data_IF_778840349220
#
_entry.id   IF_778840349220
#
_cell.length_a   1.000
_cell.length_b   1.000
_cell.length_c   1.000
_cell.angle_alpha   90.00
_cell.angle_beta   90.00
_cell.angle_gamma   90.00
#
_symmetry.space_group_name_H-M   'P 1'
#
loop_
_entity.id
_entity.type
_entity.pdbx_description
1 polymer ?
#
# COMPACT_ATOMS: atom_id res chain seq x y z
N UNK A 1 -34.21 -28.85 20.81
CA UNK A 1 -33.75 -27.65 19.99
C UNK A 1 -33.27 -26.97 20.74
N UNK A 2 -31.59 -27.59 21.30
CA UNK A 2 -30.77 -26.81 21.89
C UNK A 2 -30.15 -25.94 21.15
N UNK A 3 -29.88 -24.38 20.83
CA UNK A 3 -29.72 -23.22 20.67
C UNK A 3 -28.29 -22.89 21.40
N UNK A 4 -27.15 -23.29 20.49
CA UNK A 4 -26.11 -23.18 21.04
C UNK A 4 -26.05 -21.34 20.85
N UNK A 5 -25.18 -21.01 21.38
CA UNK A 5 -25.40 -19.57 22.18
C UNK A 5 -23.92 -19.11 20.33
N UNK A 6 -24.56 -18.41 19.93
CA UNK A 6 -23.73 -17.74 18.49
C UNK A 6 -22.43 -17.08 19.21
N UNK A 7 -21.47 -17.25 18.42
CA UNK A 7 -20.29 -16.60 18.73
C UNK A 7 -20.23 -15.47 19.01
N UNK A 8 -19.40 -14.44 19.65
CA UNK A 8 -19.41 -13.05 19.51
C UNK A 8 -18.74 -12.82 17.86
N UNK A 9 -18.05 -14.01 17.01
CA UNK A 9 -17.42 -13.95 16.08
C UNK A 9 -19.29 -14.00 15.02
N UNK A 10 -19.99 -14.57 15.33
CA UNK A 10 -21.20 -14.92 14.52
C UNK A 10 -22.43 -13.58 14.56
N UNK A 11 -21.58 -12.73 15.22
CA UNK A 11 -22.67 -11.23 15.18
C UNK A 11 -21.94 -10.50 14.90
N UNK A 12 -21.06 -10.09 14.11
CA UNK A 12 -20.43 -9.31 13.23
C UNK A 12 -19.94 -9.70 12.12
N UNK A 13 -20.14 -9.81 10.59
CA UNK A 13 -20.05 -10.37 9.67
C UNK A 13 -18.80 -9.72 9.07
N UNK A 14 -18.03 -8.74 9.17
CA UNK A 14 -16.81 -8.82 8.80
C UNK A 14 -16.12 -9.83 9.13
N UNK A 15 -15.96 -10.34 9.83
CA UNK A 15 -15.48 -11.51 10.92
C UNK A 15 -15.38 -13.18 10.53
N UNK A 16 -16.81 -13.27 9.42
CA UNK A 16 -16.99 -14.74 8.99
C UNK A 16 -16.33 -14.97 8.40
N UNK A 17 -15.09 -14.71 7.74
CA UNK A 17 -14.22 -15.38 6.71
C UNK A 17 -13.01 -15.58 7.41
N UNK A 18 -12.97 -15.16 8.79
CA UNK A 18 -12.10 -15.76 9.46
C UNK A 18 -12.33 -17.21 10.35
N UNK A 19 -13.81 -17.73 9.97
CA UNK A 19 -13.89 -18.89 10.56
C UNK A 19 -13.49 -19.99 9.26
N UNK A 20 -12.84 -19.57 8.24
CA UNK A 20 -12.22 -20.32 6.92
C UNK A 20 -10.88 -20.56 7.27
N UNK A 21 -10.52 -21.68 8.06
CA UNK A 21 -9.30 -22.28 8.86
C UNK A 21 -8.18 -21.39 7.97
N UNK A 22 -8.02 -21.87 6.76
CA UNK A 22 -6.96 -21.56 5.52
C UNK A 22 -7.00 -19.74 5.27
N UNK A 23 -8.12 -18.97 5.59
CA UNK A 23 -8.22 -17.91 5.47
C UNK A 23 -7.60 -17.32 6.44
N UNK A 24 -7.94 -17.47 7.59
CA UNK A 24 -7.46 -17.19 8.77
C UNK A 24 -5.81 -17.45 9.34
N UNK A 25 -5.55 -18.34 8.76
CA UNK A 25 -3.95 -18.22 8.32
C UNK A 25 -3.21 -17.61 8.04
N UNK A 26 -3.83 -17.44 6.64
CA UNK A 26 -3.56 -16.15 5.64
C UNK A 26 -3.67 -14.67 5.92
N UNK A 27 -4.58 -14.46 6.60
CA UNK A 27 -5.30 -13.03 6.94
C UNK A 27 -3.92 -13.20 8.30
N UNK A 28 -4.01 -13.74 9.12
CA UNK A 28 -2.84 -13.45 10.19
C UNK A 28 -1.55 -13.64 10.38
N UNK A 29 -1.18 -14.57 8.84
CA UNK A 29 0.27 -14.16 8.71
C UNK A 29 0.59 -13.01 7.86
N UNK A 30 -0.26 -12.42 6.80
CA UNK A 30 -0.14 -11.31 6.17
C UNK A 30 -0.65 -10.14 7.24
N UNK A 31 -1.12 -10.40 8.57
CA UNK A 31 -1.47 -8.60 9.07
C UNK A 31 0.16 -8.56 10.34
N UNK A 32 0.92 -10.07 10.37
CA UNK A 32 1.81 -10.03 11.54
C UNK A 32 3.22 -9.12 10.47
N UNK A 33 3.04 -9.81 9.56
CA UNK A 33 4.19 -9.05 8.17
C UNK A 33 3.92 -7.78 7.92
N UNK A 34 3.15 -7.58 7.35
CA UNK A 34 2.73 -6.01 7.50
C UNK A 34 2.81 -5.00 8.48
N UNK A 35 2.80 -5.34 10.12
CA UNK A 35 3.59 -4.95 11.03
C UNK A 35 4.85 -4.77 10.94
N UNK A 36 5.50 -6.23 10.48
CA UNK A 36 6.63 -5.95 10.00
C UNK A 36 7.15 -4.84 8.90
N UNK A 37 6.80 -4.86 7.95
CA UNK A 37 6.67 -3.90 6.56
C UNK A 37 6.69 -2.27 7.65
N UNK A 38 5.70 -2.33 8.46
CA UNK A 38 6.33 -0.55 9.23
C UNK A 38 6.46 -0.69 9.94
N UNK A 39 7.40 -1.85 10.74
CA UNK A 39 8.94 -1.65 11.18
C UNK A 39 9.52 -1.43 10.57
N UNK A 40 9.77 -2.07 9.12
CA UNK A 40 11.20 -1.69 8.33
C UNK A 40 11.09 -0.34 8.08
N UNK A 41 9.88 0.24 7.76
CA UNK A 41 9.62 1.46 7.33
C UNK A 41 10.61 2.73 7.96
N UNK A 42 10.74 2.72 9.30
CA UNK A 42 10.93 3.55 10.38
C UNK A 42 12.65 2.89 10.71
N UNK A 43 12.92 1.31 10.52
CA UNK A 43 14.04 1.01 10.66
C UNK A 43 15.00 1.32 9.65
N UNK A 44 14.32 1.42 8.29
CA UNK A 44 15.14 1.64 7.08
C UNK A 44 15.57 2.97 7.11
N UNK A 45 14.74 4.29 7.17
CA UNK A 45 15.28 5.36 6.70
C UNK A 45 16.43 6.00 7.76
N UNK A 46 16.17 5.32 9.22
CA UNK A 46 16.83 5.53 10.60
C UNK A 46 18.38 5.39 10.53
N UNK A 47 18.16 3.49 9.65
CA UNK A 47 19.34 2.77 9.42
C UNK A 47 20.72 3.57 8.36
N UNK A 48 19.78 3.86 7.41
CA UNK A 48 20.68 5.09 6.30
C UNK A 48 21.09 6.33 7.15
N UNK A 49 20.05 6.68 7.38
CA UNK A 49 20.65 8.67 8.13
C UNK A 49 21.43 8.51 9.08
N UNK A 50 21.85 7.21 10.09
CA UNK A 50 22.70 6.87 10.71
C UNK A 50 24.05 6.78 9.96
N UNK A 51 23.96 6.40 8.90
CA UNK A 51 25.29 5.81 7.95
C UNK A 51 25.54 7.43 7.21
N UNK A 52 25.30 7.33 6.69
CA UNK A 52 24.89 8.99 5.80
C UNK A 52 23.56 9.63 5.65
N UNK A 53 23.52 10.66 6.14
CA UNK A 53 22.58 11.99 6.49
C UNK A 53 22.47 12.92 4.98
N UNK A 54 22.34 12.26 4.09
CA UNK A 54 21.72 12.73 2.87
C UNK A 54 19.91 12.36 2.66
N UNK A 55 19.43 13.12 1.76
CA UNK A 55 18.22 12.66 0.86
C UNK A 55 18.77 11.73 -0.25
N UNK A 56 19.92 11.99 -0.89
CA UNK A 56 20.01 10.81 -1.56
C UNK A 56 20.35 9.73 -1.60
N UNK A 57 21.44 9.68 -0.43
CA UNK A 57 21.13 8.02 0.25
C UNK A 57 20.05 7.29 0.41
N UNK A 58 19.23 7.72 0.87
CA UNK A 58 17.25 7.29 1.50
C UNK A 58 16.57 7.10 0.56
N UNK A 59 16.37 8.13 -0.86
CA UNK A 59 16.41 8.34 -2.09
C UNK A 59 16.62 6.63 -3.08
N UNK A 60 18.16 6.94 -2.96
CA UNK A 60 18.55 5.41 -3.57
C UNK A 60 18.09 4.13 -3.00
N UNK A 61 18.07 3.89 -1.54
CA UNK A 61 17.08 3.21 -1.02
C UNK A 61 15.58 2.84 -1.34
N UNK A 62 14.88 3.88 -1.77
CA UNK A 62 13.69 3.65 -2.28
C UNK A 62 13.87 3.18 -3.71
N UNK A 63 14.46 3.40 -4.59
CA UNK A 63 15.01 3.12 -5.78
C UNK A 63 14.94 1.53 -6.29
N UNK A 64 16.03 1.15 -4.96
CA UNK A 64 16.61 -0.44 -4.49
C UNK A 64 14.85 -1.11 -4.25
N UNK A 65 14.18 -0.55 -3.55
CA UNK A 65 12.69 -1.13 -3.47
C UNK A 65 12.25 -1.36 -4.58
N UNK A 66 12.09 -0.01 -5.24
CA UNK A 66 11.08 -0.22 -5.76
C UNK A 66 10.85 -0.69 -7.44
N UNK A 67 12.28 -0.44 -7.97
CA UNK A 67 12.77 -0.99 -9.15
C UNK A 67 12.48 -2.67 -9.46
N UNK A 68 12.91 -3.47 -8.79
CA UNK A 68 12.86 -4.89 -8.81
C UNK A 68 11.15 -4.90 -9.07
N UNK A 69 10.18 -4.01 -8.78
CA UNK A 69 8.71 -4.47 -8.52
C UNK A 69 8.40 -4.21 -9.38
N UNK A 70 8.72 -3.48 -9.79
CA UNK A 70 8.36 -2.78 -11.20
C UNK A 70 8.93 -3.63 -12.87
N UNK A 71 9.70 -4.13 -12.42
CA UNK A 71 10.55 -4.83 -13.89
C UNK A 71 9.96 -6.50 -13.41
N UNK A 72 9.87 -6.71 -12.00
CA UNK A 72 9.62 -8.07 -12.26
C UNK A 72 7.71 -8.55 -12.02
N UNK A 73 7.43 -7.42 -12.12
CA UNK A 73 5.59 -7.74 -12.11
C UNK A 73 5.42 -8.55 -13.39
N UNK A 74 6.02 -8.34 -14.53
CA UNK A 74 5.71 -8.99 -15.44
C UNK A 74 5.88 -10.51 -15.61
N UNK A 75 7.56 -10.99 -15.12
CA UNK A 75 7.77 -12.20 -14.84
C UNK A 75 6.96 -12.69 -13.72
N UNK A 76 6.40 -12.33 -12.69
CA UNK A 76 6.16 -13.04 -11.82
C UNK A 76 4.60 -12.60 -12.11
N UNK A 77 4.15 -12.63 -12.81
CA UNK A 77 2.45 -12.57 -13.22
C UNK A 77 2.49 -14.30 -14.02
N UNK A 78 3.40 -14.00 -15.17
CA UNK A 78 4.22 -15.38 -15.82
C UNK A 78 3.95 -16.47 -14.96
N UNK A 79 5.21 -16.75 -13.75
CA UNK A 79 5.65 -17.34 -12.99
C UNK A 79 4.07 -17.81 -11.98
N UNK A 80 3.58 -16.75 -11.74
CA UNK A 80 1.92 -17.46 -10.84
C UNK A 80 1.40 -17.87 -11.31
N UNK A 81 0.98 -18.26 -12.79
CA UNK A 81 0.72 -19.13 -13.70
C UNK A 81 0.99 -20.62 -14.06
N UNK A 82 2.05 -20.64 -13.59
CA UNK A 82 2.95 -22.26 -13.68
C UNK A 82 3.20 -22.87 -12.40
N UNK A 83 3.19 -21.66 -11.58
CA UNK A 83 3.55 -22.42 -10.41
C UNK A 83 2.45 -22.47 -9.28
N UNK A 84 2.64 -23.30 -7.98
CA UNK A 84 1.93 -23.06 -7.03
C UNK A 84 1.71 -21.89 -5.86
N UNK A 85 0.44 -21.41 -5.52
CA UNK A 85 0.55 -19.85 -5.22
C UNK A 85 1.35 -19.61 -4.14
N UNK A 86 0.80 -20.66 -3.12
CA UNK A 86 1.30 -20.63 -1.87
C UNK A 86 3.04 -21.26 -2.05
N UNK A 87 3.41 -21.62 -2.74
CA UNK A 87 5.33 -22.03 -2.85
C UNK A 87 5.82 -20.68 -3.52
N UNK A 88 4.88 -19.88 -3.65
CA UNK A 88 5.62 -18.24 -4.35
C UNK A 88 5.02 -17.64 -3.31
N UNK A 89 4.23 -17.47 -2.70
CA UNK A 89 4.28 -16.63 -1.37
C UNK A 89 5.12 -17.09 -0.22
N UNK A 90 5.26 -18.36 0.02
CA UNK A 90 6.48 -19.22 0.53
C UNK A 90 7.94 -18.14 0.32
N UNK A 91 8.03 -18.48 -1.25
CA UNK A 91 9.07 -18.15 -1.15
C UNK A 91 10.05 -16.39 -1.44
N UNK A 92 8.50 -15.65 -1.59
CA UNK A 92 8.97 -14.52 -1.45
C UNK A 92 8.89 -13.78 0.23
N UNK A 93 8.33 -14.71 1.09
CA UNK A 93 8.72 -14.13 2.46
C UNK A 93 9.72 -15.10 2.51
N UNK A 94 10.80 -15.92 2.58
CA UNK A 94 11.51 -16.52 2.53
C UNK A 94 12.73 -15.79 1.82
N UNK A 95 12.91 -14.83 0.44
CA UNK A 95 13.44 -13.91 0.67
C UNK A 95 13.47 -13.03 1.27
N UNK A 96 12.34 -12.31 1.64
CA UNK A 96 12.44 -11.51 2.71
C UNK A 96 12.81 -11.26 3.42
N UNK A 97 12.83 -12.64 4.48
CA UNK A 97 13.23 -13.13 5.70
C UNK A 97 14.94 -13.43 5.68
N UNK A 98 15.59 -13.63 4.46
CA UNK A 98 16.87 -13.77 4.54
C UNK A 98 17.51 -12.28 3.92
N UNK A 99 16.87 -11.57 3.61
CA UNK A 99 16.93 -9.72 2.99
C UNK A 99 16.80 -9.19 4.26
N UNK A 100 15.65 -8.99 4.96
CA UNK A 100 15.84 -8.26 6.39
C UNK A 100 16.51 -9.06 7.43
N UNK A 101 16.60 -9.98 7.73
CA UNK A 101 17.50 -10.84 8.87
C UNK A 101 19.05 -10.74 8.52
N UNK A 102 19.39 -10.43 7.33
CA UNK A 102 21.36 -10.27 7.26
C UNK A 102 20.95 -8.52 7.34
N UNK A 103 20.36 -7.94 6.92
CA UNK A 103 20.26 -6.26 7.08
C UNK A 103 20.18 -6.66 8.74
N UNK A 104 19.55 -7.18 9.61
CA UNK A 104 19.18 -6.96 11.30
C UNK A 104 20.61 -7.49 12.05
N UNK A 105 21.21 -8.48 11.17
CA UNK A 105 22.14 -9.25 11.73
C UNK A 105 23.67 -8.39 11.33
N UNK A 106 23.47 -7.83 10.57
CA UNK A 106 25.03 -6.51 10.43
C UNK A 106 25.08 -5.47 11.62
N UNK A 107 23.64 -5.21 11.22
CA UNK A 107 23.24 -4.10 11.98
C UNK A 107 23.66 -4.15 13.23
N UNK A 108 23.26 -5.22 13.90
CA UNK A 108 23.50 -5.30 15.79
C UNK A 108 24.58 -5.85 15.77
N UNK A 109 25.51 -6.34 14.92
CA UNK A 109 26.90 -6.54 14.85
C UNK A 109 27.67 -5.63 14.13
N UNK A 110 27.08 -4.47 14.23
CA UNK A 110 27.90 -3.30 13.55
C UNK A 110 28.67 -3.55 12.77
N UNK A 111 28.91 -4.06 11.41
CA UNK A 111 29.22 -4.57 10.75
C UNK A 111 28.47 -3.91 9.21
N UNK A 112 27.33 -2.93 9.83
CA UNK A 112 26.66 -1.90 8.42
C UNK A 112 26.55 -0.93 8.59
N UNK A 113 27.97 -0.62 7.69
CA UNK A 113 28.63 0.56 7.65
C UNK A 113 28.22 1.07 6.12
N UNK A 114 27.85 0.35 4.96
CA UNK A 114 27.85 0.99 3.82
C UNK A 114 26.61 0.47 2.91
N UNK A 115 26.28 2.20 2.43
CA UNK A 115 24.78 2.13 1.75
C UNK A 115 25.14 1.35 0.62
N UNK A 116 25.90 0.63 -0.23
CA UNK A 116 25.92 -0.25 -0.84
C UNK A 116 25.62 -1.71 -0.56
N UNK A 117 25.37 -2.04 0.66
CA UNK A 117 25.08 -3.37 1.36
C UNK A 117 23.35 -3.57 1.49
N UNK A 118 23.20 -1.87 1.95
CA UNK A 118 22.00 -1.85 1.96
C UNK A 118 20.88 -1.40 0.89
N UNK A 119 21.41 -1.53 -0.29
CA UNK A 119 20.83 -1.25 -1.59
C UNK A 119 20.69 -2.89 -2.18
N UNK A 120 21.63 -3.79 -1.66
CA UNK A 120 21.51 -4.62 -2.08
C UNK A 120 20.84 -5.20 -1.68
N UNK A 121 20.70 -5.85 -0.33
CA UNK A 121 19.54 -5.75 0.47
C UNK A 121 18.24 -5.89 -0.11
N UNK A 122 18.42 -4.45 -0.21
CA UNK A 122 16.67 -4.07 0.11
C UNK A 122 16.19 -4.06 -1.57
N UNK A 123 17.22 -4.21 -2.33
CA UNK A 123 16.73 -4.61 -3.76
C UNK A 123 16.36 -6.24 -3.77
N UNK A 124 16.81 -7.16 -3.09
CA UNK A 124 16.71 -8.66 -3.02
C UNK A 124 15.24 -8.80 -1.78
N UNK A 125 15.16 -7.68 -1.07
CA UNK A 125 14.00 -7.22 -0.33
C UNK A 125 12.58 -7.30 -1.51
N UNK A 126 12.68 -6.20 -2.12
CA UNK A 126 11.49 -5.67 -3.23
C UNK A 126 11.53 -6.96 -4.21
N UNK A 127 12.44 -7.58 -4.39
CA UNK A 127 12.51 -8.87 -5.79
C UNK A 127 11.54 -9.68 -4.90
N UNK A 128 11.41 -9.93 -3.38
CA UNK A 128 10.69 -11.43 -2.73
C UNK A 128 9.03 -10.34 -2.87
N UNK A 129 8.85 -9.26 -2.59
CA UNK A 129 7.76 -8.49 -2.91
C UNK A 129 7.17 -8.70 -4.01
N UNK A 130 8.14 -8.44 -5.10
CA UNK A 130 7.26 -8.75 -6.85
C UNK A 130 6.81 -10.31 -6.63
N UNK A 131 7.76 -10.93 -6.05
CA UNK A 131 6.86 -12.65 -6.39
C UNK A 131 5.83 -12.76 -5.31
N UNK A 132 5.84 -12.25 -4.13
CA UNK A 132 4.64 -12.99 -3.28
C UNK A 132 3.50 -11.82 -3.64
N UNK A 133 3.44 -10.74 -4.01
CA UNK A 133 1.98 -10.03 -4.38
C UNK A 133 1.39 -10.26 -5.42
N UNK A 134 1.91 -10.97 -6.53
CA UNK A 134 0.66 -11.53 -7.59
C UNK A 134 0.21 -12.97 -6.79
N UNK A 135 1.04 -13.42 -6.05
CA UNK A 135 -0.01 -14.96 -5.55
C UNK A 135 -0.76 -14.72 -4.28
N UNK A 136 -0.70 -13.75 -3.83
CA UNK A 136 -1.00 -13.10 -2.28
C UNK A 136 -2.64 -12.55 -2.77
N UNK A 137 -2.82 -12.11 -4.06
CA UNK A 137 -4.01 -11.33 -4.65
C UNK A 137 -4.84 -12.66 -5.11
N UNK A 138 -4.12 -13.35 -5.78
CA UNK A 138 -5.21 -14.33 -6.60
C UNK A 138 -5.58 -15.87 -5.31
N UNK A 139 -4.79 -15.92 -3.78
CA UNK A 139 -5.11 -16.94 -3.46
C UNK A 139 -6.80 -17.10 -2.44
N UNK A 140 -6.91 -15.82 -2.93
CA UNK A 140 -8.39 -15.47 -1.84
C UNK A 140 -9.07 -16.01 -2.46
N UNK A 141 -9.59 -15.62 -3.51
CA UNK A 141 -10.58 -16.24 -4.35
C UNK A 141 -10.57 -18.07 -4.62
N UNK A 142 -9.43 -18.57 -3.93
CA UNK A 142 -9.39 -20.11 -4.09
C UNK A 142 -9.92 -20.58 -2.71
N UNK A 143 -9.82 -19.73 -1.43
CA UNK A 143 -9.81 -20.68 -0.64
C UNK A 143 -11.02 -20.03 0.16
N UNK A 144 -11.76 -18.96 0.27
CA UNK A 144 -13.11 -18.23 0.25
C UNK A 144 -14.28 -18.57 -0.52
N UNK A 145 -15.03 -19.35 0.46
CA UNK A 145 -16.81 -19.13 -0.34
C UNK A 145 -16.78 -18.10 -0.97
N UNK A 146 -17.58 -17.73 -2.57
CA UNK A 146 -18.22 -16.67 -2.67
C UNK A 146 -18.98 -16.01 -2.31
N UNK A 147 -20.10 -16.14 -1.47
CA UNK A 147 -20.86 -15.28 -0.67
C UNK A 147 -19.78 -14.29 0.62
N UNK A 148 -18.37 -15.24 0.83
CA UNK A 148 -17.88 -14.66 2.00
C UNK A 148 -16.54 -13.79 1.34
N UNK A 149 -16.38 -14.03 0.11
CA UNK A 149 -15.14 -12.76 -0.52
C UNK A 149 -15.67 -11.33 -0.40
N UNK A 150 -16.55 -10.95 -0.61
CA UNK A 150 -16.30 -9.46 -0.10
C UNK A 150 -16.14 -9.11 1.39
N UNK A 151 -16.48 -9.47 2.53
CA UNK A 151 -16.12 -9.56 3.75
C UNK A 151 -14.33 -10.06 4.00
N UNK A 152 -13.76 -10.92 3.21
CA UNK A 152 -12.75 -11.35 2.92
C UNK A 152 -11.56 -9.79 2.53
N UNK A 153 -12.19 -9.60 1.25
CA UNK A 153 -11.28 -8.33 0.75
C UNK A 153 -11.45 -7.10 1.47
N UNK A 154 -12.69 -6.90 2.42
CA UNK A 154 -13.20 -5.74 3.64
C UNK A 154 -12.02 -6.24 4.58
N UNK A 155 -11.80 -7.08 5.08
CA UNK A 155 -11.03 -7.45 5.79
C UNK A 155 -9.33 -7.16 5.64
N UNK A 156 -8.91 -7.70 4.59
CA UNK A 156 -8.05 -7.55 4.13
C UNK A 156 -7.45 -6.00 3.64
N UNK A 157 -8.42 -5.02 3.31
CA UNK A 157 -8.68 -3.76 3.24
C UNK A 157 -8.04 -2.82 4.33
N UNK A 158 -9.08 -3.69 5.75
CA UNK A 158 -8.56 -2.48 7.15
C UNK A 158 -7.47 -2.77 7.49
N UNK A 159 -6.17 -4.42 7.38
CA UNK A 159 -5.26 -4.36 7.91
C UNK A 159 -4.12 -3.28 7.47
N UNK A 160 -4.40 -3.14 6.34
CA UNK A 160 -2.96 -2.51 6.09
C UNK A 160 -3.02 -0.98 6.58
N UNK A 161 -4.06 -0.21 6.95
CA UNK A 161 -3.85 1.22 7.66
C UNK A 161 -3.37 1.04 8.89
N UNK A 162 -3.91 -0.26 9.35
CA UNK A 162 -4.05 -0.26 11.06
C UNK A 162 -2.30 -0.80 11.34
N UNK A 163 -1.75 -1.96 10.65
CA UNK A 163 -0.93 -2.69 10.43
C UNK A 163 0.36 -2.04 10.39
N UNK A 164 0.54 -1.73 8.66
CA UNK A 164 1.68 -1.05 8.14
C UNK A 164 1.50 -0.01 8.53
N UNK A 165 0.60 1.48 8.72
CA UNK A 165 0.58 2.39 8.86
C UNK A 165 0.60 3.02 10.28
N UNK A 166 -0.13 2.56 11.01
CA UNK A 166 -0.62 2.60 12.57
C UNK A 166 0.44 1.98 13.83
N UNK A 167 0.42 0.66 13.87
CA UNK A 167 1.25 -0.36 14.61
C UNK A 167 2.25 -0.20 14.04
N UNK A 168 2.97 -1.03 13.22
CA UNK A 168 4.13 -1.38 13.00
C UNK A 168 5.29 0.22 12.99
N UNK A 169 5.05 1.30 12.35
CA UNK A 169 5.96 2.44 12.88
C UNK A 169 5.80 2.88 13.74
N UNK A 170 4.77 2.98 14.97
CA UNK A 170 4.80 2.84 16.45
C UNK A 170 5.79 1.99 16.96
N UNK A 171 5.61 0.59 16.98
CA UNK A 171 6.52 -0.37 17.32
C UNK A 171 7.90 -0.39 16.76
N UNK A 172 8.00 0.20 15.69
CA UNK A 172 9.61 0.19 15.43
C UNK A 172 9.87 1.32 15.42
N UNK A 173 9.39 2.55 16.05
CA UNK A 173 9.91 3.89 16.74
C UNK A 173 10.43 3.31 18.10
N UNK A 174 9.64 2.76 18.90
CA UNK A 174 9.71 2.15 20.21
C UNK A 174 10.81 1.23 20.08
N UNK A 175 11.10 0.20 19.22
CA UNK A 175 12.03 -0.93 19.42
C UNK A 175 13.68 -0.37 19.05
N UNK A 176 13.41 0.61 17.88
CA UNK A 176 14.71 1.18 17.78
C UNK A 176 15.25 2.04 19.18
N UNK A 177 14.27 2.99 19.93
CA UNK A 177 14.41 4.16 20.16
C UNK A 177 15.34 3.27 21.68
N UNK A 178 14.23 1.63 22.32
CA UNK A 178 14.48 1.57 23.57
C UNK A 178 15.64 -0.37 23.28
N UNK A 179 15.94 -0.61 22.16
CA UNK A 179 16.63 -1.68 21.48
C UNK A 179 18.13 -1.28 20.56
N UNK A 180 17.25 -1.44 19.44
CA UNK A 180 18.44 -1.10 18.81
C UNK A 180 17.92 -0.98 17.07
N UNK A 181 18.11 -0.03 16.07
CA UNK A 181 17.97 -0.62 14.78
C UNK A 181 17.92 -1.79 14.19
N UNK A 182 19.35 -2.49 14.77
CA UNK A 182 19.20 -4.00 13.87
C UNK A 182 18.27 -4.79 14.82
N UNK A 183 18.09 -5.00 16.07
CA UNK A 183 16.77 -5.23 16.43
C UNK A 183 15.51 -4.53 16.00
N UNK A 184 15.20 -4.30 15.47
CA UNK A 184 14.08 -4.26 14.87
C UNK A 184 13.92 -4.83 13.84
N UNK A 185 15.35 -4.80 12.91
CA UNK A 185 15.00 -5.39 11.91
C UNK A 185 14.84 -6.77 12.00
N UNK A 186 15.30 -7.70 12.75
CA UNK A 186 15.07 -9.13 13.18
C UNK A 186 13.78 -9.23 13.61
N UNK A 187 13.40 -7.76 14.64
CA UNK A 187 11.46 -8.66 14.75
C UNK A 187 11.00 -8.34 13.35
N UNK A 188 11.14 -7.15 12.32
CA UNK A 188 10.61 -7.74 11.05
C UNK A 188 10.97 -8.84 10.45
N UNK A 189 12.30 -9.11 9.91
CA UNK A 189 12.35 -10.73 9.76
C UNK A 189 11.55 -11.79 10.10
N UNK A 190 11.22 -11.55 11.52
CA UNK A 190 10.84 -12.85 12.17
C UNK A 190 9.11 -12.70 11.60
N UNK A 191 8.67 -11.89 11.37
CA UNK A 191 7.52 -11.56 10.64
C UNK A 191 7.18 -12.24 9.59
N UNK A 192 8.33 -12.42 8.70
CA UNK A 192 7.70 -13.49 7.55
C UNK A 192 8.32 -14.64 7.23
N UNK A 193 9.58 -15.16 8.50
CA UNK A 193 8.94 -16.87 8.99
C UNK A 193 7.97 -16.92 9.31
N UNK A 194 7.18 -16.16 10.43
CA UNK A 194 6.03 -16.46 10.88
C UNK A 194 4.71 -16.73 9.70
N UNK A 195 4.84 -15.59 8.83
CA UNK A 195 3.72 -15.71 7.76
C UNK A 195 3.99 -16.96 6.91
N UNK A 196 5.47 -17.29 6.36
CA UNK A 196 5.30 -18.40 5.54
C UNK A 196 5.45 -19.78 6.66
N UNK A 197 4.94 -19.56 7.76
CA UNK A 197 4.86 -21.07 8.73
C UNK A 197 3.28 -21.04 8.66
N UNK A 198 2.49 -19.68 8.65
CA UNK A 198 1.05 -19.94 8.87
C UNK A 198 0.61 -20.00 7.32
N UNK A 199 1.62 -19.75 6.18
CA UNK A 199 0.97 -19.92 4.65
C UNK A 199 1.36 -21.89 4.52
N UNK A 200 2.28 -22.12 4.90
CA UNK A 200 2.65 -23.68 4.96
C UNK A 200 1.80 -24.28 5.82
N UNK A 201 1.08 -23.89 6.34
CA UNK A 201 -0.40 -24.64 7.72
C UNK A 201 -1.86 -24.35 6.76
N UNK A 202 -1.74 -23.93 5.76
CA UNK A 202 -2.83 -23.96 5.14
C UNK A 202 -2.92 -25.52 4.32
N UNK A 203 -4.18 -25.83 4.14
CA UNK A 203 -4.43 -27.35 3.52
C UNK A 203 -4.58 -27.16 2.04
N UNK A 204 -4.72 -26.06 1.57
CA UNK A 204 -5.13 -25.99 -0.06
C UNK A 204 -4.86 -26.90 -0.88
N UNK A 205 -5.66 -27.27 -1.58
CA UNK A 205 -5.10 -28.51 -2.48
C UNK A 205 -5.42 -27.58 -4.01
N UNK A 206 -4.61 -27.96 -4.65
CA UNK A 206 -4.40 -27.60 -6.14
C UNK A 206 -6.10 -27.27 -6.76
N UNK A 207 -6.83 -26.16 -6.80
CA UNK A 207 -8.17 -26.73 -7.72
C UNK A 207 -7.72 -26.75 -9.27
N UNK A 208 -7.77 -27.90 -9.83
CA UNK A 208 -7.12 -27.60 -11.36
C UNK A 208 -8.44 -26.33 -11.74
N UNK A 209 -7.65 -25.45 -12.42
CA UNK A 209 -8.34 -24.54 -13.31
C UNK A 209 -8.40 -25.02 -14.10
N UNK A 210 -10.32 -25.45 -14.91
CA UNK A 210 -10.55 -25.95 -16.02
C UNK A 210 -9.58 -25.67 -17.12
N UNK A 211 -9.07 -26.56 -17.94
CA UNK A 211 -7.97 -26.69 -18.99
C UNK A 211 -8.59 -25.61 -20.17
N UNK A 212 -9.54 -25.46 -19.93
CA UNK A 212 -9.97 -24.64 -21.31
C UNK A 212 -9.53 -22.52 -20.61
N UNK A 213 -9.55 -22.44 -19.64
CA UNK A 213 -9.46 -21.22 -19.07
C UNK A 213 -8.07 -20.67 -18.98
N UNK A 214 -7.11 -21.63 -19.17
CA UNK A 214 -5.42 -21.50 -19.23
C UNK A 214 -5.15 -20.75 -20.57
N UNK A 215 -5.93 -20.98 -21.84
CA UNK A 215 -5.67 -20.25 -22.88
C UNK A 215 -6.29 -18.63 -23.23
N UNK A 216 -6.61 -18.09 -22.38
CA UNK A 216 -6.36 -16.28 -22.07
C UNK A 216 -5.22 -16.31 -21.84
N UNK A 217 -4.03 -15.33 -23.21
CA UNK A 217 -3.11 -15.03 -23.54
C UNK A 217 -2.96 -13.52 -22.69
N UNK A 218 -2.15 -14.00 -20.83
CA UNK A 218 -1.93 -12.56 -20.53
C UNK A 218 -1.86 -11.56 -20.68
N UNK A 219 -1.08 -11.26 -21.69
CA UNK A 219 -1.43 -9.90 -23.49
C UNK A 219 -2.86 -9.62 -23.82
N UNK A 220 -3.63 -10.84 -24.13
CA UNK A 220 -5.22 -10.47 -24.28
C UNK A 220 -5.87 -10.15 -23.02
N UNK A 221 -5.43 -10.23 -21.93
CA UNK A 221 -6.21 -10.02 -20.59
C UNK A 221 -5.78 -8.78 -20.60
N UNK A 222 -4.62 -8.19 -20.83
CA UNK A 222 -4.37 -6.84 -20.50
C UNK A 222 -4.53 -5.94 -22.08
N UNK A 223 -4.48 -6.48 -22.84
CA UNK A 223 -5.38 -5.66 -23.91
C UNK A 223 -6.42 -5.39 -23.99
N UNK A 224 -7.42 -6.50 -23.20
CA UNK A 224 -9.01 -6.09 -22.95
C UNK A 224 -9.07 -4.72 -22.41
N UNK A 225 -8.44 -4.86 -20.97
CA UNK A 225 -8.35 -3.97 -19.96
C UNK A 225 -8.57 -2.90 -20.21
N UNK A 226 -7.01 -3.12 -21.24
CA UNK A 226 -6.40 -1.80 -21.62
C UNK A 226 -7.70 -0.57 -22.54
N UNK A 227 -8.14 -1.74 -23.51
CA UNK A 227 -9.14 -1.18 -24.09
C UNK A 227 -10.38 -0.73 -23.42
N UNK A 228 -11.06 -0.94 -22.49
CA UNK A 228 -12.20 -1.15 -21.44
C UNK A 228 -11.63 0.57 -21.30
N UNK A 229 -10.43 0.52 -20.25
CA UNK A 229 -9.94 1.59 -19.69
C UNK A 229 -9.89 2.73 -20.67
N UNK A 230 -9.12 2.21 -21.94
CA UNK A 230 -9.35 3.58 -22.89
C UNK A 230 -10.69 3.80 -23.18
N UNK A 231 -11.45 3.25 -23.56
CA UNK A 231 -12.97 3.86 -23.76
C UNK A 231 -13.73 4.77 -22.55
N UNK A 232 -13.00 4.46 -21.25
CA UNK A 232 -14.13 4.85 -20.47
C UNK A 232 -12.70 5.84 -19.86
N UNK A 233 -13.09 7.32 -20.52
CA UNK A 233 -12.68 9.05 -19.85
C UNK A 233 -12.30 8.91 -18.86
N UNK A 234 -13.18 9.42 -17.54
CA UNK A 234 -13.33 9.19 -16.25
C UNK A 234 -12.02 8.44 -15.35
N UNK A 235 -11.80 6.91 -16.25
CA UNK A 235 -10.74 6.08 -15.23
C UNK A 235 -9.62 6.45 -16.24
N UNK A 236 -9.68 6.73 -17.04
CA UNK A 236 -8.13 6.63 -17.81
C UNK A 236 -7.98 8.02 -16.94
N UNK A 237 -8.32 9.16 -16.96
CA UNK A 237 -7.89 10.10 -16.90
C UNK A 237 -7.55 10.02 -14.91
N UNK A 238 -8.38 9.69 -14.35
CA UNK A 238 -8.01 9.04 -12.76
C UNK A 238 -6.75 8.51 -12.79
N UNK A 239 -6.47 7.40 -13.55
CA UNK A 239 -5.11 7.11 -13.93
C UNK A 239 -3.99 7.35 -13.99
N UNK A 240 -4.24 8.09 -15.50
CA UNK A 240 -2.97 9.35 -15.64
C UNK A 240 -2.78 9.83 -14.45
N UNK A 241 -3.97 10.74 -13.68
CA UNK A 241 -3.47 11.94 -12.75
C UNK A 241 -2.51 11.02 -11.50
N UNK A 242 -2.92 9.55 -10.94
CA UNK A 242 -2.63 8.74 -10.30
C UNK A 242 -0.60 8.89 -10.61
N UNK A 243 -0.62 8.61 -11.78
CA UNK A 243 0.78 8.33 -12.31
C UNK A 243 1.71 9.86 -12.17
N UNK A 244 1.02 10.52 -12.37
CA UNK A 244 1.99 12.25 -12.56
C UNK A 244 1.78 12.49 -11.02
N UNK A 245 0.81 12.44 -10.09
CA UNK A 245 0.68 12.55 -8.67
C UNK A 245 1.68 11.59 -7.90
N UNK A 246 1.92 10.56 -8.20
CA UNK A 246 2.81 9.87 -7.47
C UNK A 246 4.14 9.54 -7.51
N UNK A 247 4.23 10.01 -8.86
CA UNK A 247 5.46 10.73 -9.45
C UNK A 247 6.03 12.00 -8.94
N UNK A 248 5.19 12.82 -8.81
CA UNK A 248 5.65 14.06 -8.31
C UNK A 248 5.59 13.92 -6.79
N UNK A 249 5.06 13.41 -5.77
CA UNK A 249 5.16 13.17 -4.07
C UNK A 249 5.66 12.18 -3.36
N UNK A 250 5.38 11.34 -4.32
CA UNK A 250 5.78 9.41 -3.44
C UNK A 250 7.61 9.43 -3.17
N UNK A 251 8.38 9.88 -3.33
CA UNK A 251 9.81 9.90 -3.49
C UNK A 251 9.84 10.89 -2.57
N UNK A 252 9.66 12.42 -2.48
CA UNK A 252 9.92 13.58 -1.40
C UNK A 252 8.88 12.77 -0.05
N UNK A 253 7.98 12.39 -0.14
CA UNK A 253 6.99 11.45 1.12
C UNK A 253 8.14 10.90 1.65
N UNK A 254 8.36 9.57 1.30
CA UNK A 254 8.98 8.54 1.72
C UNK A 254 10.66 9.19 2.39
N UNK A 255 11.08 9.59 1.71
CA UNK A 255 12.41 10.30 1.54
C UNK A 255 12.71 11.12 2.45
N UNK A 256 11.97 12.53 2.27
CA UNK A 256 12.12 14.16 3.10
C UNK A 256 11.56 13.85 4.49
N UNK A 257 10.64 13.24 5.13
CA UNK A 257 9.49 12.96 5.89
C UNK A 257 10.98 12.58 7.04
N UNK A 258 11.07 11.29 6.97
CA UNK A 258 12.28 11.34 7.51
C UNK A 258 13.31 12.20 8.04
N UNK A 259 13.77 12.96 7.36
CA UNK A 259 14.98 13.65 7.18
C UNK A 259 14.31 15.32 8.10
N UNK A 260 13.19 15.51 7.77
CA UNK A 260 12.60 16.71 8.50
C UNK A 260 12.10 16.45 9.92
N UNK A 261 12.17 14.87 10.37
CA UNK A 261 11.64 14.62 11.49
C UNK A 261 12.84 14.88 12.54
N UNK A 262 14.42 14.30 12.04
CA UNK A 262 15.30 13.50 12.33
C UNK A 262 16.14 15.26 12.33
N UNK A 263 16.26 15.67 11.56
CA UNK A 263 17.24 16.83 11.25
C UNK A 263 16.98 18.48 11.63
N UNK A 264 15.32 18.75 11.11
CA UNK A 264 14.58 20.45 11.43
C UNK A 264 13.89 20.10 12.75
N UNK A 265 13.26 19.19 13.26
CA UNK A 265 12.94 18.35 14.27
C UNK A 265 13.48 18.48 15.73
N UNK A 266 14.90 18.00 15.03
CA UNK A 266 15.77 17.05 16.14
C UNK A 266 15.00 16.07 17.10
N UNK A 267 13.97 15.05 15.96
CA UNK A 267 13.29 14.20 16.62
C UNK A 267 14.47 12.65 16.71
N UNK A 268 13.99 12.19 17.47
CA UNK A 268 14.38 10.40 17.69
C UNK A 268 13.50 9.70 16.47
N UNK A 269 13.66 8.58 16.72
CA UNK A 269 13.22 7.28 15.71
C UNK A 269 12.08 7.16 16.53
N UNK A 270 11.63 7.26 17.93
CA UNK A 270 10.17 7.60 18.19
C UNK A 270 9.28 8.20 17.93
N UNK A 271 9.81 9.68 17.53
CA UNK A 271 9.13 11.01 17.11
C UNK A 271 8.86 10.28 15.53
N UNK A 272 9.45 9.54 14.73
CA UNK A 272 9.30 9.46 13.18
C UNK A 272 8.14 8.34 13.37
N UNK A 273 7.97 7.49 14.17
CA UNK A 273 7.22 6.53 14.86
C UNK A 273 5.57 7.18 15.17
N UNK A 274 5.77 7.80 15.93
CA UNK A 274 4.85 8.66 16.00
C UNK A 274 4.18 9.99 14.99
N UNK A 275 4.57 10.14 14.46
CA UNK A 275 4.65 10.80 13.03
C UNK A 275 3.70 9.96 11.92
N UNK A 276 4.47 8.83 12.00
CA UNK A 276 3.66 7.95 10.69
C UNK A 276 2.24 7.04 11.56
N UNK A 277 2.37 7.20 12.44
CA UNK A 277 1.66 6.46 13.37
C UNK A 277 0.43 7.66 13.72
N UNK A 278 0.58 8.68 13.85
CA UNK A 278 -0.64 9.71 13.42
C UNK A 278 -1.25 9.97 12.03
N UNK A 279 -0.76 9.21 11.47
CA UNK A 279 -0.60 9.45 9.97
C UNK A 279 -2.13 8.12 9.88
N UNK A 280 -1.38 7.15 9.94
CA UNK A 280 -2.15 5.79 10.46
C UNK A 280 -3.55 5.77 11.45
N UNK A 281 -3.49 6.84 12.65
CA UNK A 281 -4.96 7.13 13.04
C UNK A 281 -5.74 7.46 12.35
N UNK A 282 -5.64 9.02 11.24
CA UNK A 282 -6.07 9.29 10.42
C UNK A 282 -6.42 8.87 9.57
N UNK A 283 -6.14 7.73 8.70
CA UNK A 283 -6.63 6.93 8.02
C UNK A 283 -7.14 5.58 8.63
N UNK A 284 -7.29 5.16 9.35
CA UNK A 284 -8.06 4.26 10.48
C UNK A 284 -9.68 5.10 10.57
N UNK A 285 -9.13 6.31 11.21
CA UNK A 285 -10.34 7.20 11.30
C UNK A 285 -11.25 7.77 9.97
N UNK A 286 -10.77 7.71 9.25
CA UNK A 286 -11.16 7.81 7.28
C UNK A 286 -12.12 6.88 7.16
N UNK A 287 -11.49 5.88 7.04
CA UNK A 287 -12.17 4.41 6.56
C UNK A 287 -13.07 4.05 7.50
N UNK A 288 -12.95 4.38 8.66
CA UNK A 288 -14.15 4.23 9.69
C UNK A 288 -15.54 5.05 9.32
N UNK A 289 -15.06 5.89 9.37
CA UNK A 289 -16.31 7.28 9.07
C UNK A 289 -17.00 6.74 7.76
N UNK A 290 -16.29 6.68 6.71
CA UNK A 290 -16.48 6.50 5.25
C UNK A 290 -17.61 5.21 5.35
N UNK A 291 -17.14 3.93 5.98
CA UNK A 291 -17.53 2.80 5.87
C UNK A 291 -19.30 2.76 7.27
N UNK A 292 -19.22 3.86 7.91
CA UNK A 292 -20.32 3.74 8.87
C UNK A 292 -21.13 4.61 8.07
N UNK A 293 -21.21 5.22 6.62
CA UNK A 293 -22.11 6.25 5.98
C UNK A 293 -22.92 5.17 5.20
N UNK A 294 -22.00 3.89 4.98
CA UNK A 294 -22.68 3.30 3.81
C UNK A 294 -22.76 3.35 2.45
N UNK A 295 -22.89 4.64 1.50
CA UNK A 295 -23.39 5.43 0.83
C UNK A 295 -21.99 6.19 0.24
N UNK A 296 -21.87 6.10 -0.82
CA UNK A 296 -21.15 7.44 -1.93
C UNK A 296 -21.51 8.70 -1.42
N UNK A 297 -20.74 9.70 -1.43
CA UNK A 297 -21.38 11.30 -1.28
C UNK A 297 -21.80 11.67 -2.45
N UNK A 298 -22.64 12.32 -2.47
CA UNK A 298 -23.76 12.55 -3.96
C UNK A 298 -22.63 12.96 -4.98
N UNK A 299 -21.32 13.32 -4.66
CA UNK A 299 -20.63 13.59 -5.59
C UNK A 299 -19.08 13.03 -5.87
N UNK A 300 -18.64 11.49 -5.72
CA UNK A 300 -18.00 10.73 -5.30
C UNK A 300 -16.83 10.92 -6.00
N UNK A 301 -16.72 11.57 -7.60
CA UNK A 301 -15.73 12.08 -8.13
C UNK A 301 -15.38 13.23 -7.96
N UNK A 302 -15.61 14.41 -7.63
CA UNK A 302 -15.76 15.60 -7.06
C UNK A 302 -14.53 15.41 -5.36
N UNK A 303 -15.52 14.78 -4.95
CA UNK A 303 -14.63 14.28 -2.68
C UNK A 303 -13.86 13.75 -3.60
N UNK A 304 -13.17 12.77 -4.28
CA UNK A 304 -11.88 12.09 -4.21
C UNK A 304 -11.03 13.09 -4.69
N UNK A 305 -11.13 13.75 -5.74
CA UNK A 305 -10.22 14.38 -6.38
C UNK A 305 -9.69 15.53 -5.55
N UNK A 306 -11.06 15.79 -4.50
CA UNK A 306 -10.43 17.24 -3.42
C UNK A 306 -9.53 16.71 -2.34
N UNK A 307 -10.14 15.39 -1.67
CA UNK A 307 -9.16 14.40 -0.62
C UNK A 307 -7.82 14.22 -1.16
N UNK A 308 -7.74 13.75 -2.87
CA UNK A 308 -6.84 13.60 -3.21
C UNK A 308 -5.63 14.42 -2.96
N UNK A 309 -6.00 15.85 -3.32
CA UNK A 309 -5.57 17.25 -3.91
C UNK A 309 -4.74 17.47 -2.30
N UNK A 310 -5.79 17.68 -1.16
CA UNK A 310 -5.48 17.75 0.10
C UNK A 310 -4.02 17.00 0.78
N UNK A 311 -4.40 15.70 0.24
CA UNK A 311 -3.62 14.59 0.66
C UNK A 311 -1.87 15.12 -0.13
N UNK A 312 -2.07 15.54 -1.33
CA UNK A 312 -0.44 15.84 -1.89
C UNK A 312 -0.47 17.52 -1.15
N UNK A 313 -1.46 18.36 -0.82
CA UNK A 313 -0.84 19.96 -0.24
C UNK A 313 -0.37 19.54 1.44
N UNK A 314 -0.52 17.98 1.85
CA UNK A 314 -0.10 17.78 2.85
C UNK A 314 1.28 17.02 3.16
N UNK A 315 1.94 17.24 1.82
CA UNK A 315 3.45 16.87 1.68
C UNK A 315 4.13 18.12 1.61
N UNK A 316 3.38 18.86 1.13
CA UNK A 316 3.92 20.36 1.21
C UNK A 316 3.83 20.98 2.32
N UNK A 317 2.96 20.92 3.48
CA UNK A 317 2.86 21.35 4.41
C UNK A 317 4.19 20.55 5.35
N UNK A 318 4.66 19.79 5.05
CA UNK A 318 5.72 19.29 5.82
C UNK A 318 7.26 20.39 5.67
N UNK A 319 7.13 20.73 4.58
CA UNK A 319 8.17 21.63 4.60
C UNK A 319 7.67 23.09 5.16
N UNK A 320 6.96 23.03 6.16
CA UNK A 320 6.45 24.54 6.91
C UNK A 320 6.59 23.84 8.32
N UNK A 321 6.91 22.79 8.86
CA UNK A 321 6.64 22.39 10.21
C UNK A 321 7.51 22.90 11.00
N UNK A 322 7.78 23.29 12.18
CA UNK A 322 9.02 23.29 13.15
C UNK A 322 8.92 22.65 14.75
N UNK A 323 7.77 21.74 14.78
CA UNK A 323 7.25 20.90 16.10
C UNK A 323 7.09 19.95 15.40
N UNK A 324 7.07 18.41 16.11
CA UNK A 324 6.88 17.06 15.99
C UNK A 324 5.34 17.15 15.73
N UNK A 325 4.54 17.75 16.92
CA UNK A 325 3.21 17.60 16.94
C UNK A 325 2.62 18.31 15.48
N UNK A 326 3.18 18.97 15.05
CA UNK A 326 2.55 19.71 14.06
C UNK A 326 3.06 19.13 12.44
N UNK A 327 3.87 18.32 12.70
CA UNK A 327 4.05 17.43 11.25
C UNK A 327 3.16 15.73 11.64
N UNK A 328 2.85 14.92 13.07
CA UNK A 328 1.54 14.38 13.00
C UNK A 328 0.36 14.92 12.92
N UNK A 329 -0.07 16.34 12.66
CA UNK A 329 -1.34 16.93 12.23
C UNK A 329 -0.95 16.39 10.97
N UNK A 330 -0.12 17.10 10.45
CA UNK A 330 -0.55 17.36 8.73
C UNK A 330 -0.05 15.89 8.46
N UNK A 331 0.13 14.83 9.12
CA UNK A 331 0.19 13.32 9.13
C UNK A 331 -0.81 12.51 8.73
N UNK A 332 -1.66 12.98 9.74
CA UNK A 332 -2.64 12.64 10.29
C UNK A 332 -3.76 12.96 9.12
N UNK A 333 -3.52 14.22 8.24
CA UNK A 333 -4.44 14.92 7.61
C UNK A 333 -4.14 14.14 6.35
N UNK A 334 -2.77 14.27 5.73
CA UNK A 334 -2.63 13.50 4.73
C UNK A 334 -3.19 12.38 4.65
N UNK A 335 -2.23 11.44 5.36
CA UNK A 335 -3.03 10.08 5.32
C UNK A 335 -4.94 9.65 5.44
N UNK A 336 -5.20 10.57 6.11
CA UNK A 336 -7.01 10.24 6.29
C UNK A 336 -7.36 10.54 4.68
N UNK A 337 -7.07 11.60 4.17
CA UNK A 337 -7.16 11.82 3.08
C UNK A 337 -6.97 11.08 1.72
N UNK A 338 -5.67 10.49 1.70
CA UNK A 338 -5.24 9.65 1.24
C UNK A 338 -6.22 8.28 1.12
N UNK A 339 -6.33 7.79 2.59
CA UNK A 339 -7.37 6.73 2.50
C UNK A 339 -8.37 6.80 2.15
N UNK A 340 -9.39 8.42 2.31
CA UNK A 340 -10.39 8.63 1.80
C UNK A 340 -11.01 8.21 0.57
N UNK A 341 -9.55 9.15 -0.26
CA UNK A 341 -9.49 9.25 -2.12
C UNK A 341 -9.19 7.02 -2.40
N UNK A 342 -8.78 6.52 -1.18
CA UNK A 342 -8.45 4.99 -1.80
C UNK A 342 -9.50 4.42 -1.74
N UNK A 343 -10.87 4.52 -0.62
CA UNK A 343 -12.24 4.04 -0.31
C UNK A 343 -12.86 4.14 -1.40
N UNK A 344 -13.19 5.61 -1.90
CA UNK A 344 -14.14 6.58 -2.93
C UNK A 344 -13.75 5.86 -4.16
N UNK A 345 -12.42 5.09 -4.55
CA UNK A 345 -12.07 5.39 -6.02
C UNK A 345 -12.25 3.54 -5.96
N UNK A 346 -11.76 2.79 -4.85
CA UNK A 346 -11.95 1.29 -5.04
C UNK A 346 -14.06 1.19 -5.23
N UNK A 347 -14.07 1.64 -4.20
CA UNK A 347 -15.99 1.48 -4.54
C UNK A 347 -16.88 2.15 -5.65
N UNK A 348 -15.66 3.38 -6.59
CA UNK A 348 -15.87 3.88 -7.93
C UNK A 348 -16.04 2.73 -8.56
N UNK A 349 -14.71 2.01 -8.41
CA UNK A 349 -14.53 1.02 -9.49
C UNK A 349 -14.99 -0.25 -9.62
N UNK A 350 -15.72 -0.83 -8.23
CA UNK A 350 -16.12 -1.85 -8.16
C UNK A 350 -17.87 -1.81 -8.80
N UNK A 351 -18.08 -0.20 -8.57
CA UNK A 351 -19.88 -0.14 -9.18
C UNK A 351 -20.02 -0.02 -10.75
N UNK A 352 -18.57 0.77 -10.98
CA UNK A 352 -19.06 1.48 -12.62
C UNK A 352 -18.26 0.49 -13.83
N UNK A 353 -17.31 -0.74 -13.66
CA UNK A 353 -16.74 -1.82 -14.31
C UNK A 353 -17.57 -3.23 -14.02
N UNK A 354 -17.78 -3.88 -15.23
CA UNK A 354 -18.27 -4.97 -15.36
C UNK A 354 -17.09 -6.17 -14.79
N UNK A 355 -18.23 -7.16 -13.41
CA UNK A 355 -16.85 -7.69 -12.76
C UNK A 355 -16.15 -8.75 -13.82
N UNK A 356 -16.75 -9.26 -14.61
CA UNK A 356 -15.69 -10.15 -15.09
C UNK A 356 -14.24 -9.07 -16.04
N UNK A 357 -14.52 -7.74 -15.80
CA UNK A 357 -13.22 -6.72 -15.43
C UNK A 357 -12.36 -6.66 -15.02
N UNK A 358 -12.95 -6.06 -13.38
CA UNK A 358 -12.45 -5.47 -12.59
C UNK A 358 -10.99 -5.76 -11.79
N UNK A 359 -10.46 -7.49 -12.17
CA UNK A 359 -9.33 -7.98 -11.73
C UNK A 359 -8.02 -6.97 -13.30
N UNK A 360 -8.91 -7.31 -14.22
CA UNK A 360 -7.94 -6.37 -15.11
C UNK A 360 -7.96 -5.24 -15.16
N UNK A 361 -8.74 -4.53 -14.60
CA UNK A 361 -8.99 -3.04 -14.20
C UNK A 361 -7.92 -2.60 -13.30
N UNK A 362 -7.82 -3.05 -12.14
CA UNK A 362 -7.28 -3.12 -10.92
C UNK A 362 -5.93 -3.64 -10.89
N UNK A 363 -5.41 -4.59 -11.83
CA UNK A 363 -3.66 -4.66 -12.34
C UNK A 363 -3.59 -3.76 -13.32
N UNK A 364 -4.01 -3.01 -13.95
CA UNK A 364 -3.29 -1.64 -14.99
C UNK A 364 -3.22 -0.93 -13.86
N UNK A 365 -4.46 -0.36 -13.12
CA UNK A 365 -4.48 0.87 -12.03
C UNK A 365 -3.27 0.66 -11.42
N UNK A 366 -2.88 -0.45 -10.65
CA UNK A 366 -1.47 -0.52 -10.11
C UNK A 366 -0.65 -0.69 -10.91
N UNK A 367 -0.48 -1.14 -12.07
CA UNK A 367 0.90 -0.31 -13.09
C UNK A 367 0.65 0.55 -13.34
N UNK A 368 0.14 1.16 -13.74
CA UNK A 368 0.35 2.40 -14.29
C UNK A 368 0.92 3.63 -13.11
N UNK A 369 -0.46 3.45 -12.28
CA UNK A 369 -0.17 3.98 -10.95
C UNK A 369 1.75 3.88 -10.38
N UNK A 370 1.97 2.90 -10.37
CA UNK A 370 2.94 2.49 -9.43
C UNK A 370 4.00 2.74 -10.37
N UNK A 371 4.27 2.30 -11.81
CA UNK A 371 5.63 2.24 -12.67
C UNK A 371 6.30 4.28 -12.32
N UNK A 372 6.11 4.93 -12.27
CA UNK A 372 6.58 6.20 -11.89
C UNK A 372 7.27 6.40 -10.27
N UNK A 373 6.81 5.07 -9.65
CA UNK A 373 7.32 5.20 -8.33
C UNK A 373 8.85 5.40 -8.34
N UNK A 374 9.57 4.52 -9.35
CA UNK A 374 11.16 4.38 -8.77
C UNK A 374 11.77 5.63 -9.03
N UNK A 375 11.07 6.42 -10.24
CA UNK A 375 11.89 7.60 -11.00
C UNK A 375 11.28 9.14 -10.03
N UNK A 376 10.40 8.45 -9.18
CA UNK A 376 10.31 9.48 -8.02
C UNK A 376 11.02 10.01 -7.13
N UNK A 377 11.40 8.56 -6.69
CA UNK A 377 12.99 8.35 -5.63
C UNK A 377 14.03 9.02 -6.46
N UNK A 378 14.36 8.82 -7.88
CA UNK A 378 15.27 9.01 -8.32
C UNK A 378 15.50 10.28 -8.27
N UNK A 379 14.74 11.29 -8.87
CA UNK A 379 14.52 12.55 -8.66
C UNK A 379 14.75 13.28 -7.57
N UNK A 380 14.10 13.20 -6.22
CA UNK A 380 13.68 13.22 -4.84
C UNK A 380 15.15 13.77 -4.34
N UNK A 381 16.24 12.60 -4.76
CA UNK A 381 17.57 12.96 -4.04
C UNK A 381 18.18 14.05 -4.22
N UNK A 382 18.49 14.51 -5.90
CA UNK A 382 19.15 15.06 -6.62
C UNK A 382 18.40 16.90 -6.56
N UNK A 383 17.01 16.46 -6.56
CA UNK A 383 16.47 17.75 -5.98
C UNK A 383 16.87 18.55 -4.72
N UNK A 384 16.47 17.72 -3.46
CA UNK A 384 16.58 18.06 -2.23
C UNK A 384 17.79 18.32 -2.39
N UNK A 385 18.84 17.93 -2.62
CA UNK A 385 20.56 18.46 -2.89
C UNK A 385 20.62 19.65 -2.88
N UNK A 386 19.58 20.39 -4.35
CA UNK A 386 19.72 21.10 -4.82
C UNK A 386 19.72 22.53 -4.74
N UNK A 387 18.39 21.99 -3.92
CA UNK A 387 16.92 23.44 -3.49
C UNK A 387 16.89 23.03 -2.28
N UNK A 388 16.79 22.14 -0.94
CA UNK A 388 16.68 21.37 0.18
C UNK A 388 15.58 20.92 0.07
N UNK A 389 15.21 19.81 1.25
CA UNK A 389 14.47 19.10 1.46
C UNK A 389 13.38 20.11 1.73
N UNK A 390 13.32 21.09 2.23
CA UNK A 390 12.25 21.81 2.87
C UNK A 390 11.03 22.09 1.29
N UNK A 391 11.91 22.88 0.61
CA UNK A 391 11.64 23.28 -0.58
C UNK A 391 11.00 22.31 -1.69
N UNK A 392 11.82 21.13 -1.70
CA UNK A 392 11.36 19.95 -2.29
C UNK A 392 10.18 19.57 -2.14
N UNK A 393 9.64 19.18 -0.58
CA UNK A 393 8.37 19.09 -0.20
C UNK A 393 7.36 19.94 -0.59
N UNK A 394 8.19 21.45 -0.28
CA UNK A 394 6.79 22.27 -1.01
C UNK A 394 6.29 22.27 -2.27
N UNK A 395 7.27 22.15 -3.18
CA UNK A 395 7.30 22.28 -4.51
C UNK A 395 6.64 20.72 -4.75
N UNK A 396 6.81 19.49 -4.19
CA UNK A 396 6.59 18.31 -4.91
C UNK A 396 4.79 18.30 -4.45
N UNK A 397 4.29 19.02 -3.41
CA UNK A 397 3.53 18.86 -2.42
C UNK A 397 2.56 19.76 -3.53
N UNK A 398 2.94 21.04 -3.48
CA UNK A 398 2.12 22.59 -4.27
C UNK A 398 1.93 21.72 -5.75
N UNK A 399 2.70 20.65 -6.29
CA UNK A 399 2.42 20.45 -7.43
C UNK A 399 1.33 20.01 -7.93
N UNK A 400 1.32 18.22 -7.04
CA UNK A 400 1.11 17.50 -6.84
C UNK A 400 -0.11 17.94 -6.75
N UNK A 401 -0.67 18.82 -5.66
CA UNK A 401 -2.24 19.24 -5.43
C UNK A 401 -2.55 19.59 -6.47
N UNK A 402 -2.01 20.82 -6.96
CA UNK A 402 -2.67 21.50 -8.14
C UNK A 402 -2.67 20.50 -9.19
N UNK A 403 -1.58 20.06 -9.92
CA UNK A 403 -2.07 18.88 -10.72
C UNK A 403 -2.96 17.69 -10.79
N UNK A 404 -3.37 17.38 -9.30
CA UNK A 404 -4.56 16.43 -9.13
C UNK A 404 -6.17 17.43 -9.28
N UNK A 405 -5.51 18.68 -8.28
CA UNK A 405 -7.00 19.60 -8.45
C UNK A 405 -7.48 19.46 -10.06
N UNK A 406 -6.06 20.32 -10.75
CA UNK A 406 -6.88 20.41 -12.50
C UNK A 406 -7.18 19.31 -13.46
N UNK A 407 -6.72 18.02 -12.76
CA UNK A 407 -7.76 17.03 -13.29
C UNK A 407 -8.91 16.59 -13.29
N UNK A 408 -9.87 17.13 -11.83
CA UNK A 408 -10.82 17.49 -11.97
C UNK A 408 -11.54 18.09 -12.76
N UNK A 409 -11.03 19.21 -13.10
CA UNK A 409 -11.69 19.88 -14.37
C UNK A 409 -11.56 19.42 -16.23
N UNK A 410 -10.89 18.44 -16.30
CA UNK A 410 -10.71 17.68 -17.47
C UNK A 410 -11.62 17.14 -17.96
N UNK A 411 -12.28 17.28 -19.17
CA UNK A 411 -13.62 16.66 -19.90
C UNK A 411 -13.45 15.65 -19.90
N UNK A 412 -14.68 14.87 -19.12
CA UNK A 412 -14.45 13.76 -18.95
C UNK A 412 -14.34 12.88 -17.74
N UNK A 413 -13.55 14.13 -16.51
CA UNK A 413 -13.36 13.47 -15.43
C UNK A 413 -14.43 12.76 -14.90
N UNK A 414 -14.99 13.95 -14.75
CA UNK A 414 -16.31 13.77 -13.79
C UNK A 414 -17.48 13.11 -14.72
N UNK A 415 -17.11 12.04 -15.39
CA UNK A 415 -18.34 11.71 -16.36
C UNK A 415 -19.71 11.06 -15.03
N UNK A 416 -19.23 10.07 -14.75
CA UNK A 416 -20.09 9.72 -13.21
C UNK A 416 -21.00 10.15 -12.70
N UNK A 417 -20.65 11.32 -12.49
CA UNK A 417 -21.72 11.84 -11.73
C UNK A 417 -22.09 12.97 -12.95
N UNK A 418 -22.11 12.93 -13.64
CA UNK A 418 -23.05 13.90 -14.68
C UNK A 418 -23.88 13.03 -15.81
N UNK A 419 -23.41 12.11 -16.00
CA UNK A 419 -24.39 11.28 -17.04
C UNK A 419 -25.43 10.15 -16.48
N UNK A 420 -25.52 10.43 -14.78
CA UNK A 420 -26.31 9.60 -14.39
C UNK A 420 -25.86 8.02 -13.94
N UNK A 421 -25.09 7.55 -14.11
CA UNK A 421 -24.61 6.09 -14.37
C UNK A 421 -24.37 5.43 -13.06
N UNK A 422 -24.33 6.35 -12.10
CA UNK A 422 -24.06 6.21 -10.31
C UNK A 422 -25.34 5.94 -9.65
N UNK A 423 -26.42 6.59 -10.70
CA UNK A 423 -28.04 6.55 -10.07
C UNK A 423 -29.05 5.27 -10.41
N UNK A 424 -28.11 4.66 -11.59
CA UNK A 424 -29.17 3.37 -12.24
C UNK A 424 -28.88 2.47 -11.65
N UNK A 425 -27.80 2.15 -10.25
CA UNK A 425 -27.46 1.30 -9.72
C UNK A 425 -28.09 1.06 -8.28
N UNK A 426 -28.41 2.06 -7.97
CA UNK A 426 -29.10 2.27 -6.61
C UNK A 426 -30.25 0.93 -6.63
N UNK A 427 -29.75 -0.42 -5.46
CA UNK A 427 -31.55 -1.51 -5.79
C UNK A 427 -32.28 -0.79 -5.28
N UNK A 428 -33.66 -0.72 -6.17
CA UNK A 428 -34.70 -0.50 -5.58
C UNK A 428 -34.87 -0.73 -4.34
N UNK A 429 -35.08 -0.17 -3.48
CA UNK A 429 -35.52 -0.38 -2.29
C UNK A 429 -37.45 -0.10 -2.12
N UNK A 430 -38.01 -0.53 -3.15
CA UNK A 430 -39.66 -0.16 -3.29
C UNK A 430 -39.88 -1.65 -3.99
N UNK A 431 -40.69 -2.08 -3.29
CA UNK A 431 -41.38 -2.95 -2.97
C UNK A 431 -41.15 -4.81 -2.20
N UNK A 432 -41.40 -4.23 -0.81
CA UNK A 432 -41.81 -5.48 0.19
C UNK A 432 -42.72 -4.51 1.27
#
# INVERSE_FOLDING_TARGET
>A
MSGQPSSFRDRIEILKPLAVRDFAFLWTGMTVSMIGDGIYLVSIAWQVLSIENRPGALALVGVAWSLPQVVLVIASGALSDRLERRHLMVAGDAIRFIAIGTLGFLSVTDQLHSIPIILGLVTVYGAGQAVFQPAFSSITPAIVPADLLVQANSLAQLVRPFAMTLVGPLVGGVLIAWVSVGFAFLVDASTFAFSAVMILSMRTRRTPRDAQEEQASFFGDVAEGFRYVRQQRWLLIAMVAATVSLLAVWGPWETLVPIVVKNDLGGQSSSLGLVFGAGGVGAVIAAAVFGQRGSLPRKPVTAMYLAWSLGMFGTAGFGFVTSVWQAMVVAFVTEGSITYLVVVWVTLVQRLVPDRLLGRVFSLDWMISTMGVPLSFAITGPTAEAIGHDATLIWAGALGGTITLAFMFVRGARGPERDGSLATQEPSIEAA
#
